data_IF_894179369448
#
_entry.id   IF_894179369448
#
_cell.length_a   1.000
_cell.length_b   1.000
_cell.length_c   1.000
_cell.angle_alpha   90.00
_cell.angle_beta   90.00
_cell.angle_gamma   90.00
#
_symmetry.space_group_name_H-M   'P 1'
#
loop_
_entity.id
_entity.type
_entity.pdbx_description
1 polymer ?
#
# COMPACT_ATOMS: atom_id res chain seq x y z
N UNK A 1 15.55 -24.38 20.75
CA UNK A 1 14.91 -23.05 20.44
C UNK A 1 14.12 -23.05 18.83
N UNK A 2 12.40 -23.21 19.55
CA UNK A 2 11.57 -23.77 18.63
C UNK A 2 11.32 -22.54 17.22
N UNK A 3 11.16 -23.69 16.23
CA UNK A 3 10.95 -22.87 14.88
C UNK A 3 9.83 -21.77 14.66
N UNK A 4 9.83 -20.95 13.42
CA UNK A 4 9.02 -20.50 13.02
C UNK A 4 9.29 -20.48 11.94
N UNK A 5 8.65 -21.14 10.58
CA UNK A 5 8.52 -21.29 8.90
C UNK A 5 7.70 -20.37 8.51
N UNK A 6 9.12 -19.25 8.11
CA UNK A 6 8.06 -18.19 6.88
C UNK A 6 8.51 -18.25 5.63
N UNK A 7 7.16 -19.17 5.33
CA UNK A 7 6.70 -19.46 3.75
C UNK A 7 7.51 -18.24 3.00
N UNK A 8 8.23 -18.82 2.03
CA UNK A 8 8.82 -18.33 0.70
C UNK A 8 7.16 -18.14 -0.13
N UNK A 9 6.38 -17.56 0.23
CA UNK A 9 5.36 -18.03 -0.47
C UNK A 9 5.50 -17.47 -2.14
N UNK A 10 5.71 -17.77 -3.35
CA UNK A 10 6.08 -17.66 -4.66
C UNK A 10 5.41 -16.88 -5.70
N UNK A 11 5.52 -16.42 -6.76
CA UNK A 11 4.89 -15.90 -7.83
C UNK A 11 5.47 -14.50 -7.87
N UNK A 12 6.36 -13.99 -8.49
CA UNK A 12 6.70 -12.98 -9.28
C UNK A 12 5.52 -12.77 -10.68
N UNK A 13 5.03 -11.42 -10.63
CA UNK A 13 3.64 -11.15 -11.21
C UNK A 13 3.52 -9.88 -10.50
N UNK A 14 3.40 -8.53 -10.63
CA UNK A 14 3.42 -7.43 -10.19
C UNK A 14 1.47 -7.47 -10.32
N UNK A 15 1.16 -7.84 -8.98
CA UNK A 15 -0.47 -7.63 -8.85
C UNK A 15 -0.91 -6.17 -9.42
N UNK A 16 -1.08 -5.71 -10.29
CA UNK A 16 -1.85 -4.53 -10.27
C UNK A 16 -2.39 -4.17 -9.25
N UNK A 17 -2.64 -3.82 -8.22
CA UNK A 17 -3.53 -3.39 -6.67
C UNK A 17 -4.91 -3.13 -7.48
N UNK A 18 -5.77 -3.86 -7.21
CA UNK A 18 -7.04 -3.73 -7.61
C UNK A 18 -7.85 -2.42 -6.38
N UNK A 19 -7.36 -1.42 -6.25
CA UNK A 19 -7.47 0.09 -5.66
C UNK A 19 -8.21 0.89 -6.67
N UNK A 20 -9.00 1.03 -6.19
CA UNK A 20 -10.00 2.32 -7.18
C UNK A 20 -9.53 3.67 -6.17
N UNK A 21 -8.88 4.63 -7.45
CA UNK A 21 -9.35 6.10 -6.98
C UNK A 21 -10.80 6.38 -6.81
N UNK A 22 -10.50 6.84 -5.44
CA UNK A 22 -11.44 7.17 -4.65
C UNK A 22 -11.83 6.14 -3.65
N UNK A 23 -11.43 5.65 -3.39
CA UNK A 23 -11.44 4.06 -2.52
C UNK A 23 -10.02 4.57 -1.13
N UNK A 24 -10.40 4.70 -0.06
CA UNK A 24 -10.10 5.34 0.98
C UNK A 24 -8.81 3.57 1.43
N UNK A 25 -7.76 4.07 1.65
CA UNK A 25 -7.09 3.18 1.99
C UNK A 25 -5.77 3.78 2.91
N UNK A 26 -5.14 2.63 3.99
CA UNK A 26 -3.97 2.84 4.81
C UNK A 26 -2.83 2.70 4.27
N UNK A 27 -2.14 3.58 3.96
CA UNK A 27 -0.73 3.57 3.54
C UNK A 27 0.48 3.49 4.87
N UNK A 28 1.42 2.70 5.23
CA UNK A 28 1.78 2.60 5.91
C UNK A 28 3.67 1.58 5.23
N UNK A 29 4.42 3.01 5.34
CA UNK A 29 5.95 2.97 5.15
C UNK A 29 6.97 3.78 6.23
N UNK A 30 7.93 3.06 6.91
CA UNK A 30 8.70 3.34 7.62
C UNK A 30 9.47 4.58 7.51
N UNK A 31 9.28 4.88 6.42
CA UNK A 31 10.08 6.35 6.59
C UNK A 31 9.08 7.80 6.07
N UNK A 32 7.73 7.48 5.66
CA UNK A 32 7.03 8.47 5.54
C UNK A 32 5.37 8.06 6.71
N UNK A 33 5.60 7.46 7.39
CA UNK A 33 4.96 7.09 8.46
C UNK A 33 3.29 6.85 8.09
N UNK A 34 2.49 6.03 8.59
CA UNK A 34 1.19 5.47 8.08
C UNK A 34 -0.12 6.74 8.42
N UNK A 35 -0.42 6.31 7.26
CA UNK A 35 -1.25 7.86 6.89
C UNK A 35 -2.57 6.91 6.48
N UNK A 36 -3.99 7.22 6.89
CA UNK A 36 -5.26 7.01 6.08
C UNK A 36 -5.38 8.41 4.48
N UNK A 37 -6.16 7.63 3.93
CA UNK A 37 -6.44 8.60 3.07
C UNK A 37 -7.21 8.03 1.37
N UNK A 38 -7.63 9.04 1.29
CA UNK A 38 -8.27 8.80 -0.31
C UNK A 38 -7.68 8.26 -1.47
N UNK A 39 -6.97 7.48 -2.27
CA UNK A 39 -6.85 7.20 -3.20
C UNK A 39 -6.77 8.08 -4.58
N UNK A 40 -5.79 8.99 -4.82
CA UNK A 40 -6.09 9.94 -5.46
C UNK A 40 -5.01 9.32 -7.17
N UNK A 41 -3.99 8.91 -6.87
CA UNK A 41 -3.17 8.58 -7.99
C UNK A 41 -2.75 7.23 -8.11
N UNK A 42 -3.18 5.70 -9.09
CA UNK A 42 -2.25 4.59 -9.57
C UNK A 42 -1.32 4.93 -10.01
N UNK A 43 -0.31 4.76 -10.01
CA UNK A 43 0.81 4.65 -11.03
C UNK A 43 1.42 3.38 -11.34
N UNK A 44 2.40 2.71 -12.29
CA UNK A 44 3.31 1.41 -12.08
C UNK A 44 3.71 0.77 -10.58
N UNK A 45 3.97 1.24 -10.05
CA UNK A 45 4.64 1.33 -9.02
C UNK A 45 4.25 1.83 -7.53
N UNK A 46 3.56 3.16 -7.38
CA UNK A 46 3.29 3.73 -6.04
C UNK A 46 2.01 4.08 -6.69
N UNK A 47 1.48 4.62 -5.13
CA UNK A 47 -0.12 5.19 -5.43
C UNK A 47 -0.25 6.60 -4.23
N UNK A 48 -0.29 7.40 -4.60
CA UNK A 48 -0.65 8.26 -3.93
C UNK A 48 -1.98 8.74 -3.39
N UNK A 49 -2.21 8.77 -1.55
CA UNK A 49 -3.23 9.05 -0.84
C UNK A 49 -3.25 10.32 -0.69
N UNK A 50 -4.42 11.38 -1.32
CA UNK A 50 -4.87 12.29 -0.56
C UNK A 50 -5.10 11.93 1.23
N UNK A 51 -4.50 13.33 1.87
CA UNK A 51 -4.70 12.90 2.96
C UNK A 51 -4.62 14.64 3.30
N UNK A 52 -5.73 15.69 3.80
CA UNK A 52 -5.93 16.82 4.45
C UNK A 52 -5.47 17.93 2.86
N UNK A 53 -5.70 17.35 1.93
CA UNK A 53 -5.45 18.51 0.65
C UNK A 53 -3.57 18.06 0.17
N UNK A 54 -3.26 17.16 1.05
CA UNK A 54 -1.89 16.60 0.40
C UNK A 54 -1.82 15.02 -0.02
N UNK A 55 -0.69 15.17 -1.21
CA UNK A 55 -0.70 13.80 -1.84
C UNK A 55 0.67 13.11 -0.72
N UNK A 56 0.35 11.75 -0.49
CA UNK A 56 1.59 10.98 -0.09
C UNK A 56 1.70 9.93 -0.39
N UNK A 57 2.82 9.13 -1.23
CA UNK A 57 2.79 8.22 -2.26
C UNK A 57 3.23 7.00 -1.53
N UNK A 58 2.86 5.87 -1.62
CA UNK A 58 3.38 5.04 -1.00
C UNK A 58 3.74 4.03 -2.12
N UNK A 59 4.66 3.00 -1.85
CA UNK A 59 4.62 1.49 -2.80
C UNK A 59 3.67 0.87 -2.37
N UNK A 60 2.79 0.14 -3.82
CA UNK A 60 1.96 -0.80 -3.60
C UNK A 60 1.45 -1.59 -2.44
N UNK A 61 2.91 -2.14 -1.96
CA UNK A 61 2.86 -3.37 -1.07
C UNK A 61 2.68 -2.94 0.18
N UNK A 62 3.21 -1.71 0.40
CA UNK A 62 2.69 -0.69 1.63
C UNK A 62 1.63 -0.82 1.89
N UNK A 63 0.59 -0.58 0.67
CA UNK A 63 -0.81 -0.31 0.78
C UNK A 63 -2.01 -1.13 1.06
N UNK A 64 -3.27 -0.95 2.32
CA UNK A 64 -3.81 -1.69 2.41
C UNK A 64 -5.29 -1.23 2.45
N UNK A 65 -6.15 -1.96 2.20
CA UNK A 65 -7.66 -1.55 2.98
C UNK A 65 -7.76 -1.39 4.68
N UNK A 66 -8.64 -0.59 4.72
CA UNK A 66 -9.01 -0.72 6.18
C UNK A 66 -9.46 -1.97 6.43
N UNK A 67 -9.00 -2.45 7.81
CA UNK A 67 -10.15 -3.71 8.58
C UNK A 67 -11.15 -3.49 8.89
#
# INVERSE_FOLDING_TARGET
MSALLGRIGGRGGALRPHYKVGEVLIGDDPFTGRRHGRLAVVNRNSVGLEVQNRIYFYDHRQVRRPG
#
